data_IF_869384715285
#
_entry.id   IF_869384715285
#
_cell.length_a   1.000
_cell.length_b   1.000
_cell.length_c   1.000
_cell.angle_alpha   90.00
_cell.angle_beta   90.00
_cell.angle_gamma   90.00
#
_symmetry.space_group_name_H-M   'P 1'
#
loop_
_entity.id
_entity.type
_entity.pdbx_description
1 polymer ?
#
# COMPACT_ATOMS: atom_id res chain seq x y z
N UNK A 1 5.13 8.67 13.20
CA UNK A 1 6.80 7.84 13.17
C UNK A 1 6.09 6.17 12.73
N UNK A 2 6.30 5.51 12.24
CA UNK A 2 5.55 4.50 11.40
C UNK A 2 6.27 3.13 11.84
N UNK A 3 7.35 2.82 12.91
CA UNK A 3 8.22 1.96 13.60
C UNK A 3 6.97 1.42 14.55
N UNK A 4 6.28 0.10 14.24
CA UNK A 4 5.34 -0.13 15.12
C UNK A 4 6.26 -1.81 15.58
N UNK A 5 7.09 -2.28 15.00
CA UNK A 5 8.08 -3.10 15.06
C UNK A 5 9.29 -3.00 14.93
N UNK A 6 10.15 -3.70 16.07
CA UNK A 6 11.33 -2.53 15.89
C UNK A 6 12.02 -4.15 15.90
N UNK A 7 13.33 -4.90 14.84
CA UNK A 7 13.79 -5.80 14.53
C UNK A 7 15.12 -5.26 15.25
N UNK A 8 15.88 -6.63 15.65
CA UNK A 8 17.22 -6.46 15.60
C UNK A 8 17.95 -6.98 14.86
N UNK A 9 19.16 -6.65 14.27
CA UNK A 9 19.98 -7.40 13.59
C UNK A 9 19.81 -8.75 13.62
N UNK A 10 19.53 -10.13 14.55
CA UNK A 10 18.97 -11.09 14.40
C UNK A 10 18.20 -11.51 13.48
N UNK A 11 17.10 -10.88 13.49
CA UNK A 11 15.81 -11.11 13.72
C UNK A 11 16.05 -10.75 11.87
N UNK A 12 16.25 -9.76 11.83
CA UNK A 12 16.65 -9.58 10.24
C UNK A 12 17.36 -10.61 9.43
N UNK A 13 18.44 -11.18 9.95
CA UNK A 13 19.42 -11.88 9.16
C UNK A 13 18.89 -13.32 9.17
N UNK A 14 18.24 -13.59 10.16
CA UNK A 14 17.48 -14.63 10.12
C UNK A 14 16.25 -14.75 9.16
N UNK A 15 15.91 -13.78 9.30
CA UNK A 15 14.50 -14.00 7.80
C UNK A 15 15.03 -13.73 6.20
N UNK A 16 16.27 -12.88 6.11
CA UNK A 16 16.90 -13.28 4.65
C UNK A 16 17.46 -14.29 4.51
N UNK A 17 18.15 -15.44 5.23
CA UNK A 17 18.31 -16.78 5.41
C UNK A 17 17.61 -17.64 5.05
N UNK A 18 15.93 -17.40 4.30
CA UNK A 18 15.20 -17.53 3.45
C UNK A 18 15.12 -17.31 2.39
N UNK A 19 15.53 -16.05 2.24
CA UNK A 19 15.59 -15.84 0.60
C UNK A 19 17.34 -16.09 -0.21
N UNK A 20 16.98 -15.90 -1.17
CA UNK A 20 18.14 -16.00 -2.52
C UNK A 20 18.65 -14.72 -2.90
N UNK A 21 19.15 -13.93 -1.50
CA UNK A 21 19.71 -12.67 -1.12
C UNK A 21 21.24 -12.55 -0.43
N UNK A 22 21.91 -11.77 -1.34
CA UNK A 22 23.29 -11.85 -0.48
C UNK A 22 23.37 -11.27 0.85
N UNK A 23 24.36 -11.50 1.05
CA UNK A 23 25.05 -11.02 2.78
C UNK A 23 24.34 -9.38 2.90
N UNK A 24 23.19 -9.25 4.37
CA UNK A 24 23.27 -7.76 4.33
C UNK A 24 24.26 -7.15 5.21
N UNK A 25 24.73 -6.00 4.73
CA UNK A 25 25.26 -5.11 4.93
C UNK A 25 25.03 -4.00 5.64
N UNK A 26 24.02 -3.47 5.80
CA UNK A 26 22.91 -2.51 6.27
C UNK A 26 21.60 -2.94 6.23
N UNK A 27 20.78 -2.19 7.43
CA UNK A 27 19.73 -2.07 7.39
C UNK A 27 19.87 -0.65 8.33
N UNK A 28 18.13 -0.35 7.57
CA UNK A 28 18.07 0.82 8.24
C UNK A 28 16.59 1.09 8.35
N UNK A 29 15.53 1.51 9.30
CA UNK A 29 14.52 1.51 9.46
C UNK A 29 14.10 2.79 8.87
N UNK A 30 13.00 2.68 8.22
CA UNK A 30 11.98 3.68 7.05
C UNK A 30 11.35 4.37 8.05
N UNK A 31 11.14 5.64 8.61
CA UNK A 31 10.24 6.36 9.74
C UNK A 31 8.96 7.05 9.00
N UNK A 32 8.83 7.22 7.68
CA UNK A 32 8.01 7.66 6.86
C UNK A 32 6.71 6.53 6.70
N UNK A 33 5.66 7.25 6.78
CA UNK A 33 4.56 6.22 6.58
C UNK A 33 4.03 6.48 7.61
N UNK A 34 3.00 6.10 7.89
CA UNK A 34 1.29 5.49 9.04
C UNK A 34 0.72 4.02 9.63
N UNK A 35 1.40 3.29 8.17
CA UNK A 35 0.41 1.95 8.46
C UNK A 35 1.75 0.67 7.84
N UNK A 36 2.84 0.52 8.20
CA UNK A 36 3.75 -0.23 8.04
C UNK A 36 5.07 -0.08 8.48
N UNK A 37 5.80 -1.35 9.31
CA UNK A 37 6.89 -0.84 9.28
C UNK A 37 7.62 -1.18 7.96
N UNK A 38 8.52 0.00 7.58
CA UNK A 38 9.22 -0.51 6.99
C UNK A 38 11.21 -0.45 6.70
N UNK A 39 11.99 -1.90 6.44
CA UNK A 39 13.46 -1.16 6.93
C UNK A 39 13.97 -1.00 5.34
N UNK A 40 14.77 -0.03 5.34
CA UNK A 40 15.78 -0.66 4.21
C UNK A 40 16.94 -1.19 4.30
N UNK A 41 17.23 -2.38 3.37
CA UNK A 41 17.90 -3.16 3.50
C UNK A 41 19.31 -3.34 2.05
N UNK A 42 20.57 -3.17 2.81
CA UNK A 42 21.54 -2.86 1.52
C UNK A 42 22.34 -4.27 1.31
N UNK A 43 22.26 -4.85 0.38
CA UNK A 43 23.65 -5.60 0.07
C UNK A 43 24.64 -5.34 -0.40
N UNK A 44 25.96 -5.98 -0.99
CA UNK A 44 27.18 -5.67 -1.45
C UNK A 44 26.60 -4.57 -2.66
N UNK A 45 25.69 -5.13 -3.32
CA UNK A 45 25.05 -5.08 -5.33
C UNK A 45 23.33 -4.52 -5.08
N UNK A 46 22.52 -4.77 -4.03
CA UNK A 46 21.35 -4.18 -4.59
C UNK A 46 20.73 -3.75 -2.99
N UNK A 47 19.61 -2.86 -3.02
CA UNK A 47 19.03 -2.11 -2.22
C UNK A 47 17.22 -2.90 -2.16
N UNK A 48 16.99 -3.37 -1.19
CA UNK A 48 15.83 -3.98 -0.62
C UNK A 48 14.74 -3.34 0.22
N UNK A 49 13.45 -3.57 0.31
CA UNK A 49 12.49 -2.99 1.30
C UNK A 49 11.86 -4.37 2.20
N UNK A 50 12.34 -4.74 3.51
CA UNK A 50 11.36 -5.10 4.19
C UNK A 50 10.17 -4.60 4.64
N UNK A 51 9.25 -5.05 4.75
CA UNK A 51 7.73 -4.43 4.79
C UNK A 51 7.05 -5.30 6.09
N UNK A 52 6.71 -4.89 7.19
CA UNK A 52 6.23 -5.71 7.97
C UNK A 52 4.65 -5.25 8.06
N UNK A 53 3.84 -5.97 7.85
CA UNK A 53 2.41 -5.53 7.82
C UNK A 53 1.90 -5.75 9.17
N UNK A 54 1.07 -4.53 9.68
CA UNK A 54 1.15 -4.12 11.30
C UNK A 54 -0.54 -4.07 11.23
N UNK A 55 -1.43 -3.75 9.89
CA UNK A 55 -2.63 -3.43 9.85
C UNK A 55 -3.49 -5.29 9.57
N UNK A 56 -4.03 -5.71 10.61
CA UNK A 56 -4.57 -7.13 10.16
C UNK A 56 -5.67 -7.49 9.07
N UNK A 57 -6.13 -6.22 9.02
CA UNK A 57 -6.70 -6.30 7.56
C UNK A 57 -6.22 -6.39 6.00
N UNK A 58 -4.95 -5.70 6.26
CA UNK A 58 -4.41 -5.78 4.98
C UNK A 58 -3.45 -7.08 5.18
N UNK A 59 -3.31 -8.00 6.29
CA UNK A 59 -2.46 -9.09 6.34
C UNK A 59 -3.74 -9.75 5.26
N UNK A 60 -4.64 -10.02 5.66
CA UNK A 60 -5.73 -11.06 5.52
C UNK A 60 -5.78 -11.22 3.97
N UNK A 61 -5.63 -9.85 2.97
CA UNK A 61 -5.64 -9.92 2.06
C UNK A 61 -4.20 -9.58 1.14
N UNK A 62 -2.87 -9.60 2.41
CA UNK A 62 -1.87 -9.74 1.34
C UNK A 62 -1.49 -10.44 0.09
N UNK A 63 -2.00 -11.60 0.28
CA UNK A 63 -1.92 -12.41 -1.17
C UNK A 63 -2.42 -11.83 -2.54
N UNK A 64 -3.52 -10.84 -2.46
CA UNK A 64 -4.23 -10.16 -3.27
C UNK A 64 -3.16 -9.07 -3.62
N UNK A 65 -2.24 -8.35 -2.62
CA UNK A 65 -1.51 -7.35 -3.60
C UNK A 65 -0.68 -7.57 -3.85
N UNK A 66 0.18 -9.16 -3.58
CA UNK A 66 1.56 -9.56 -4.09
C UNK A 66 0.90 -10.09 -5.33
N UNK A 67 -0.16 -10.46 -5.67
CA UNK A 67 -0.31 -10.74 -6.45
C UNK A 67 -0.79 -9.63 -8.11
N UNK A 68 -1.25 -9.19 -7.65
CA UNK A 68 -1.28 -7.42 -8.20
C UNK A 68 0.07 -7.46 -8.35
N UNK A 69 1.27 -7.23 -7.53
CA UNK A 69 2.59 -6.38 -7.91
C UNK A 69 2.82 -7.16 -8.77
N UNK A 70 3.34 -8.80 -8.75
CA UNK A 70 3.51 -9.73 -9.60
C UNK A 70 2.58 -9.50 -10.83
N UNK A 71 2.13 -9.22 -11.06
CA UNK A 71 0.82 -8.66 -12.50
C UNK A 71 1.51 -7.87 -13.01
N UNK A 72 1.68 -6.80 -12.17
CA UNK A 72 2.05 -5.64 -13.03
C UNK A 72 3.93 -5.78 -13.35
N UNK A 73 4.51 -6.45 -12.15
CA UNK A 73 5.69 -6.82 -12.74
C UNK A 73 5.98 -7.55 -14.15
N UNK A 74 5.01 -8.79 -14.60
CA UNK A 74 4.83 -9.29 -15.66
C UNK A 74 4.61 -8.18 -16.63
N UNK A 75 3.94 -7.18 -16.52
CA UNK A 75 3.63 -6.36 -17.76
C UNK A 75 4.13 -5.42 -17.89
N UNK A 76 5.21 -5.45 -17.08
CA UNK A 76 6.77 -4.80 -17.62
C UNK A 76 6.27 -3.08 -16.91
N UNK A 77 5.17 -2.98 -15.35
CA UNK A 77 5.14 -2.32 -14.77
C UNK A 77 6.17 -1.52 -14.24
N UNK A 78 6.86 -0.22 -13.59
CA UNK A 78 7.05 0.19 -12.66
C UNK A 78 6.87 0.00 -11.47
N UNK A 79 7.28 -1.20 -10.36
CA UNK A 79 6.74 -1.27 -9.38
C UNK A 79 7.30 -2.12 -8.36
N UNK A 80 7.43 -1.79 -6.73
CA UNK A 80 8.19 -2.39 -6.10
C UNK A 80 7.58 -3.97 -6.21
N UNK A 81 8.84 -5.17 -6.78
CA UNK A 81 7.98 -6.27 -6.97
C UNK A 81 8.74 -7.03 -5.90
N UNK A 82 7.49 -8.21 -5.25
CA UNK A 82 7.72 -9.11 -4.56
C UNK A 82 8.63 -10.03 -4.86
N UNK A 83 9.73 -10.32 -3.48
CA UNK A 83 10.40 -11.42 -3.90
C UNK A 83 9.99 -12.54 -3.26
N UNK A 84 9.93 -14.02 -3.73
CA UNK A 84 10.22 -15.04 -3.19
C UNK A 84 10.91 -15.77 -2.56
N UNK A 85 10.69 -16.66 -1.25
CA UNK A 85 11.52 -17.59 -0.77
C UNK A 85 11.92 -18.74 -1.17
N UNK A 86 12.73 -19.23 -0.59
CA UNK A 86 13.22 -20.85 -1.67
C UNK A 86 12.33 -21.98 -1.90
N UNK A 87 11.12 -21.66 -0.43
CA UNK A 87 10.18 -22.48 -1.01
C UNK A 87 8.86 -21.50 -1.51
N UNK A 88 8.94 -20.77 -2.28
CA UNK A 88 8.56 -19.97 -3.26
C UNK A 88 7.08 -18.85 -2.89
N UNK A 89 7.12 -18.54 -1.73
CA UNK A 89 6.20 -17.76 -0.83
C UNK A 89 6.63 -16.47 -1.26
N UNK A 90 5.60 -15.92 -1.18
CA UNK A 90 5.67 -13.95 -1.51
C UNK A 90 5.73 -13.35 -0.13
N UNK A 91 5.68 -14.03 0.85
CA UNK A 91 5.70 -13.80 2.33
C UNK A 91 6.01 -14.63 3.69
N UNK A 92 6.97 -14.03 4.46
CA UNK A 92 6.63 -15.00 6.00
C UNK A 92 6.34 -14.52 6.82
N UNK A 93 6.63 -14.91 8.01
CA UNK A 93 6.32 -14.48 9.37
C UNK A 93 8.02 -14.12 10.21
N UNK A 94 7.79 -12.98 10.87
CA UNK A 94 8.43 -12.21 11.71
C UNK A 94 7.47 -11.35 13.32
N UNK A 95 7.91 -12.07 14.10
CA UNK A 95 7.57 -11.44 15.38
C UNK A 95 6.06 -11.24 15.55
N UNK A 96 5.66 -12.84 14.87
CA UNK A 96 4.08 -13.04 14.28
C UNK A 96 3.25 -12.36 13.68
N UNK A 97 3.74 -11.73 12.54
CA UNK A 97 3.48 -10.51 11.58
C UNK A 97 4.29 -11.42 10.72
N UNK A 98 3.20 -11.18 9.42
CA UNK A 98 3.42 -11.39 7.99
C UNK A 98 4.10 -10.06 7.55
N UNK A 99 5.99 -10.31 6.92
CA UNK A 99 6.60 -9.81 6.33
C UNK A 99 6.83 -10.17 5.01
N UNK A 100 7.40 -9.35 3.81
CA UNK A 100 7.14 -9.51 2.53
C UNK A 100 8.54 -8.76 2.45
N UNK A 101 9.53 -8.77 1.15
CA UNK A 101 10.61 -8.58 0.60
C UNK A 101 10.46 -7.84 -0.45
N UNK A 102 11.06 -6.94 -0.54
CA UNK A 102 10.44 -5.95 -2.34
C UNK A 102 11.61 -5.54 -3.14
N UNK A 103 11.52 -5.58 -4.33
CA UNK A 103 12.96 -4.47 -4.68
C UNK A 103 12.54 -3.28 -4.68
N UNK A 104 14.58 -2.28 -4.00
CA UNK A 104 14.01 -1.25 -4.45
C UNK A 104 13.73 -0.51 -5.41
N UNK A 105 13.17 0.66 -5.69
CA UNK A 105 12.89 1.67 -6.33
C UNK A 105 13.61 2.91 -6.59
N UNK A 106 14.57 2.82 -7.29
CA UNK A 106 15.32 4.09 -7.62
C UNK A 106 14.50 5.90 -7.47
N UNK A 107 15.08 6.56 -7.11
CA UNK A 107 14.37 7.86 -7.01
C UNK A 107 13.71 8.69 -5.55
N UNK A 108 13.23 9.92 -5.89
CA UNK A 108 12.66 10.24 -4.38
C UNK A 108 11.20 11.10 -5.15
N UNK A 109 10.46 10.73 -4.21
CA UNK A 109 9.10 11.60 -4.45
C UNK A 109 9.75 13.46 -4.22
N UNK A 110 8.32 13.98 -4.62
CA UNK A 110 8.99 15.34 -5.36
C UNK A 110 8.04 16.07 -4.47
N UNK A 111 9.23 17.03 -3.87
CA UNK A 111 8.55 17.76 -2.47
C UNK A 111 7.63 19.39 -3.43
N UNK A 112 7.85 19.05 -4.56
CA UNK A 112 7.31 20.27 -5.37
C UNK A 112 6.90 19.77 -7.06
N UNK A 113 5.84 19.77 -7.25
CA UNK A 113 5.14 19.26 -8.52
C UNK A 113 4.79 20.45 -9.69
N UNK A 114 5.25 20.41 -10.74
CA UNK A 114 4.67 20.79 -11.83
C UNK A 114 3.58 20.73 -12.91
N UNK A 115 2.91 21.41 -13.62
CA UNK A 115 1.78 21.25 -14.50
C UNK A 115 2.49 19.78 -15.38
N UNK A 116 3.96 19.69 -15.63
CA UNK A 116 4.33 18.00 -16.32
C UNK A 116 3.98 17.02 -15.83
N UNK A 117 4.29 17.07 -14.24
CA UNK A 117 4.21 16.17 -13.16
C UNK A 117 3.32 15.22 -13.28
N UNK A 118 1.91 16.49 -13.36
CA UNK A 118 0.63 15.98 -13.18
C UNK A 118 0.28 15.51 -14.89
N UNK A 119 0.70 15.72 -15.83
CA UNK A 119 0.66 14.53 -17.04
C UNK A 119 1.70 13.81 -17.14
N UNK A 120 2.49 13.19 -16.75
CA UNK A 120 3.17 11.87 -16.33
C UNK A 120 2.07 11.13 -15.42
N UNK A 121 1.98 12.15 -14.52
CA UNK A 121 1.23 11.03 -13.12
C UNK A 121 -0.18 10.62 -13.75
N UNK A 122 -0.91 11.29 -14.78
CA UNK A 122 -2.10 11.05 -15.55
C UNK A 122 -1.47 9.89 -16.77
N UNK A 123 -0.68 10.11 -17.00
CA UNK A 123 -0.61 8.40 -18.13
C UNK A 123 0.10 7.53 -17.72
N UNK A 124 0.71 7.58 -15.76
CA UNK A 124 1.53 6.25 -15.22
C UNK A 124 -0.14 5.75 -14.80
N UNK A 125 -1.06 6.36 -14.15
CA UNK A 125 -2.56 5.86 -13.81
C UNK A 125 -2.98 5.33 -15.16
N UNK A 126 -3.48 6.17 -16.19
CA UNK A 126 -4.01 5.23 -17.36
C UNK A 126 -3.51 3.71 -17.51
N UNK A 127 -1.71 3.63 -17.97
CA UNK A 127 -1.28 2.78 -17.58
C UNK A 127 -1.13 1.36 -16.99
N UNK A 128 -1.41 2.17 -15.52
CA UNK A 128 -1.75 1.16 -14.39
C UNK A 128 -3.40 0.44 -14.82
N UNK A 129 -4.10 1.20 -15.07
CA UNK A 129 -5.21 0.57 -15.01
C UNK A 129 -5.37 -0.32 -16.16
N UNK A 130 -4.80 -0.27 -17.54
CA UNK A 130 -4.50 -0.40 -18.86
C UNK A 130 -4.19 -1.97 -18.45
N UNK A 131 -3.11 -2.28 -17.70
CA UNK A 131 -2.45 -3.25 -17.52
C UNK A 131 -2.85 -4.54 -16.48
N UNK A 132 -4.11 -3.51 -15.72
CA UNK A 132 -4.67 -4.62 -14.68
C UNK A 132 -6.23 -4.86 -15.67
N UNK A 133 -6.56 -4.91 -16.34
CA UNK A 133 -7.81 -5.49 -17.24
C UNK A 133 -7.69 -6.63 -17.12
N UNK A 134 -7.38 -7.33 -17.26
CA UNK A 134 -7.30 -8.53 -17.61
C UNK A 134 -6.68 -9.44 -16.01
N UNK A 135 -6.07 -8.50 -14.67
CA UNK A 135 -6.16 -9.30 -13.31
C UNK A 135 -7.43 -10.13 -12.81
N UNK A 136 -7.05 -11.41 -12.68
CA UNK A 136 -8.26 -12.02 -12.43
C UNK A 136 -9.23 -11.95 -10.89
N UNK A 137 -8.12 -11.59 -9.97
CA UNK A 137 -8.25 -11.53 -8.47
C UNK A 137 -9.53 -10.15 -8.07
N UNK A 138 -10.12 -10.09 -7.46
CA UNK A 138 -10.94 -9.22 -6.74
C UNK A 138 -11.18 -8.72 -5.47
N UNK A 139 -10.77 -7.75 -5.13
CA UNK A 139 -10.83 -7.22 -3.53
C UNK A 139 -12.11 -6.74 -3.29
N UNK A 140 -13.06 -6.11 -2.20
CA UNK A 140 -13.73 -5.61 -2.40
C UNK A 140 -13.25 -4.11 -1.93
N UNK A 141 -13.43 -2.94 -2.18
CA UNK A 141 -13.00 -1.26 -1.41
C UNK A 141 -13.57 -1.74 0.10
N UNK A 142 -12.62 -1.45 1.13
CA UNK A 142 -12.60 -1.44 2.73
C UNK A 142 -12.91 -0.14 2.54
N UNK A 143 -13.32 1.32 2.33
CA UNK A 143 -13.47 2.35 2.57
C UNK A 143 -14.49 2.63 1.19
N UNK A 144 -15.75 1.62 1.12
CA UNK A 144 -16.74 1.90 0.23
C UNK A 144 -17.58 3.32 1.21
N UNK A 145 -18.65 3.68 0.28
CA UNK A 145 -19.78 4.47 1.14
C UNK A 145 -20.68 3.93 2.23
N UNK A 146 -20.56 1.85 2.10
CA UNK A 146 -21.08 1.30 3.36
C UNK A 146 -19.97 1.51 4.72
N UNK A 147 -18.86 1.54 4.34
CA UNK A 147 -18.19 1.99 5.87
C UNK A 147 -17.81 3.28 6.11
N UNK A 148 -18.31 4.49 5.21
CA UNK A 148 -18.39 6.10 5.46
C UNK A 148 -19.26 5.98 6.54
N UNK A 149 -20.64 5.78 5.59
CA UNK A 149 -22.07 5.61 6.73
C UNK A 149 -21.63 5.04 8.18
N UNK A 150 -21.25 3.68 8.06
CA UNK A 150 -20.99 3.18 9.29
C UNK A 150 -20.29 3.90 10.32
N UNK A 151 -19.43 4.44 10.04
CA UNK A 151 -18.59 5.17 10.48
C UNK A 151 -18.73 6.86 11.45
N UNK A 152 -19.60 7.16 10.19
CA UNK A 152 -20.03 8.32 10.45
C UNK A 152 -21.51 8.14 11.62
N UNK A 153 -22.11 7.33 11.90
CA UNK A 153 -23.28 6.87 13.12
C UNK A 153 -21.99 6.14 14.11
N UNK A 154 -21.57 5.60 14.06
CA UNK A 154 -20.36 5.39 15.13
C UNK A 154 -19.76 6.59 15.89
N UNK A 155 -19.66 7.36 14.83
CA UNK A 155 -18.61 8.64 15.84
C UNK A 155 -19.12 9.58 15.94
N UNK A 156 -20.73 9.76 15.36
CA UNK A 156 -21.45 11.16 15.76
C UNK A 156 -20.91 11.69 17.39
N UNK A 157 -21.53 11.56 18.00
CA UNK A 157 -21.25 11.81 19.27
C UNK A 157 -19.60 12.84 19.51
N UNK A 158 -19.14 11.89 18.59
CA UNK A 158 -17.38 12.65 18.86
C UNK A 158 -16.97 14.07 17.90
N UNK A 159 -17.97 13.89 16.70
CA UNK A 159 -17.80 14.87 15.55
C UNK A 159 -18.73 16.07 15.98
N UNK A 160 -20.01 15.81 16.44
CA UNK A 160 -20.55 16.83 16.95
C UNK A 160 -19.59 17.66 18.19
N UNK A 161 -18.75 16.68 18.72
CA UNK A 161 -17.99 17.45 19.88
C UNK A 161 -16.88 18.19 19.14
N UNK A 162 -16.58 17.88 17.99
CA UNK A 162 -15.52 18.62 17.46
C UNK A 162 -15.87 20.02 16.86
N UNK A 163 -17.02 20.06 16.45
CA UNK A 163 -17.84 20.77 16.22
C UNK A 163 -19.25 20.91 15.82
N UNK A 164 -20.04 21.84 16.33
CA UNK A 164 -21.29 21.84 15.86
C UNK A 164 -22.09 21.44 14.75
N UNK A 165 -22.81 20.88 14.70
CA UNK A 165 -23.49 20.40 13.29
C UNK A 165 -22.84 19.98 12.14
N UNK A 166 -21.52 19.51 12.43
CA UNK A 166 -20.57 18.37 11.56
C UNK A 166 -21.36 17.36 11.14
N UNK A 167 -21.90 16.54 11.98
CA UNK A 167 -22.56 15.05 12.32
C UNK A 167 -23.89 15.56 10.70
N UNK A 168 -24.56 16.18 11.39
CA UNK A 168 -25.34 16.84 10.44
C UNK A 168 -25.02 16.87 8.62
N UNK A 169 -24.00 17.50 8.49
CA UNK A 169 -23.24 18.11 7.18
C UNK A 169 -22.77 16.79 6.73
N UNK A 170 -22.08 15.93 7.58
CA UNK A 170 -21.01 14.69 6.77
C UNK A 170 -22.86 13.51 6.52
N UNK A 171 -23.62 13.49 7.16
CA UNK A 171 -24.71 13.04 6.92
C UNK A 171 -25.37 13.79 5.80
N UNK A 172 -25.69 14.75 5.57
CA UNK A 172 -26.11 15.22 4.31
C UNK A 172 -25.21 14.85 3.15
N UNK A 173 -24.07 15.09 3.38
CA UNK A 173 -22.93 14.89 2.08
C UNK A 173 -23.13 13.42 1.68
N UNK A 174 -23.39 12.42 2.59
CA UNK A 174 -23.49 10.81 2.72
C UNK A 174 -24.93 11.04 1.44
N UNK A 175 -25.98 11.23 2.11
CA UNK A 175 -26.90 11.27 1.08
C UNK A 175 -27.38 11.75 -0.33
N UNK A 176 -26.30 12.86 -0.36
CA UNK A 176 -26.16 13.53 -1.77
C UNK A 176 -25.40 12.44 -2.30
N UNK A 177 -24.34 11.69 -1.94
CA UNK A 177 -23.37 10.84 -2.69
C UNK A 177 -24.43 9.63 -2.94
N UNK A 178 -25.13 9.42 -1.87
CA UNK A 178 -26.10 7.86 -2.30
C UNK A 178 -26.78 7.90 -3.82
N UNK A 179 -27.31 8.92 -4.12
CA UNK A 179 -28.14 9.78 -4.94
C UNK A 179 -27.38 9.97 -5.75
N UNK A 180 -25.89 10.09 -6.35
CA UNK A 180 -25.13 9.86 -7.56
C UNK A 180 -25.54 9.03 -8.61
N UNK A 181 -25.82 8.63 -9.77
CA UNK A 181 -25.92 7.83 -10.21
C UNK A 181 -24.54 7.24 -10.99
N UNK A 182 -24.24 6.24 -10.40
CA UNK A 182 -22.84 5.73 -11.11
C UNK A 182 -23.16 4.44 -11.94
N UNK A 183 -24.01 4.06 -12.06
CA UNK A 183 -24.42 2.03 -12.72
C UNK A 183 -23.55 2.42 -13.77
N UNK A 184 -23.10 3.39 -14.85
CA UNK A 184 -22.11 3.08 -16.28
C UNK A 184 -20.61 3.37 -15.82
N UNK A 185 -20.10 3.66 -15.36
CA UNK A 185 -18.34 3.77 -15.14
C UNK A 185 -17.70 2.62 -15.22
N UNK A 186 -16.79 2.67 -16.09
CA UNK A 186 -15.79 1.40 -16.31
C UNK A 186 -14.84 1.22 -14.47
N UNK A 187 -15.47 0.04 -14.49
CA UNK A 187 -14.50 -0.60 -13.12
C UNK A 187 -13.70 -1.66 -13.22
N UNK A 188 -12.17 -1.36 -12.46
CA UNK A 188 -10.81 -2.38 -12.96
C UNK A 188 -10.09 -1.87 -11.14
N UNK A 189 -9.03 -2.53 -11.21
CA UNK A 189 -8.48 -2.15 -10.14
C UNK A 189 -7.35 -0.31 -10.06
N UNK A 190 -7.24 -0.16 -9.04
CA UNK A 190 -7.24 1.20 -8.90
C UNK A 190 -6.18 1.30 -8.21
N UNK A 191 -5.31 2.44 -7.67
CA UNK A 191 -4.46 2.49 -6.48
C UNK A 191 -5.26 2.73 -5.64
N UNK A 192 -6.25 3.65 -5.23
CA UNK A 192 -6.71 4.04 -3.77
C UNK A 192 -5.90 4.64 -2.96
N UNK A 193 -5.09 5.49 -3.20
CA UNK A 193 -3.70 6.01 -2.66
C UNK A 193 -2.91 6.55 -2.97
N UNK A 194 -3.59 7.47 -4.14
CA UNK A 194 -2.46 7.91 -5.31
C UNK A 194 -1.95 9.30 -4.82
N UNK A 195 -0.87 9.55 -3.36
CA UNK A 195 -0.76 10.93 -3.06
C UNK A 195 0.88 11.10 -3.48
N UNK A 196 1.32 12.53 -3.37
CA UNK A 196 2.32 12.60 -3.89
C UNK A 196 3.46 11.83 -3.45
N UNK A 197 3.88 11.63 -1.99
CA UNK A 197 4.75 10.54 -1.59
C UNK A 197 4.51 8.99 -1.67
N UNK A 198 3.24 8.74 -2.49
CA UNK A 198 3.35 7.13 -3.04
C UNK A 198 3.85 7.48 -4.78
N UNK A 199 4.56 8.53 -5.44
CA UNK A 199 5.26 8.88 -6.86
C UNK A 199 6.45 8.74 -6.55
N UNK A 200 7.68 8.52 -7.40
CA UNK A 200 8.77 8.87 -7.24
C UNK A 200 8.85 9.07 -8.73
#
# INVERSE_FOLDING_TARGET
MAIFTKLSNKDIKYFFNKYNIPIILEHEPIYQGIQNTNYLIKTKEKKYILTIFEDKNISKNLQFFLNLLHHLSEENFCNPSPLKNYEGKDFDIINNKQAAIFSFIEGEYLKFSRPEHLVLLGEVTAKLHLKTKNFKHKRKNDYSYKYWQINTQKLSNYIEKKQQGLTNLIIKDLNIFKNLRYADIPKGIIHADLFPDNVL
#
